data_IF_744216462305
#
_entry.id   IF_744216462305
#
_cell.length_a   1.000
_cell.length_b   1.000
_cell.length_c   1.000
_cell.angle_alpha   90.00
_cell.angle_beta   90.00
_cell.angle_gamma   90.00
#
_symmetry.space_group_name_H-M   'P 1'
#
loop_
_entity.id
_entity.type
_entity.pdbx_description
1 polymer ?
#
# COMPACT_ATOMS: atom_id res chain seq x y z
N UNK A 1 46.32 -16.50 -31.76
CA UNK A 1 46.22 -15.59 -30.74
C UNK A 1 44.83 -15.05 -31.05
N UNK A 2 43.83 -16.05 -30.71
CA UNK A 2 41.97 -16.01 -30.78
C UNK A 2 41.36 -16.37 -30.60
N UNK A 3 41.25 -17.02 -28.93
CA UNK A 3 40.53 -17.74 -28.10
C UNK A 3 40.66 -17.23 -26.47
N UNK A 4 40.46 -15.91 -26.69
CA UNK A 4 40.33 -15.34 -24.91
C UNK A 4 39.16 -13.94 -25.25
N UNK A 5 38.37 -14.11 -26.10
CA UNK A 5 37.15 -13.00 -26.36
C UNK A 5 36.11 -13.67 -26.15
N UNK A 6 35.56 -14.41 -26.07
CA UNK A 6 34.40 -15.34 -26.06
C UNK A 6 33.98 -15.75 -24.43
N UNK A 7 34.62 -15.00 -23.20
CA UNK A 7 34.20 -15.36 -21.82
C UNK A 7 34.04 -14.57 -20.91
N UNK A 8 33.11 -13.01 -21.76
CA UNK A 8 33.44 -11.55 -20.98
C UNK A 8 31.80 -11.23 -21.41
N UNK A 9 30.95 -12.19 -22.34
CA UNK A 9 29.62 -11.45 -22.79
C UNK A 9 28.66 -12.30 -22.16
N UNK A 10 28.71 -13.28 -20.71
CA UNK A 10 27.99 -14.01 -20.02
C UNK A 10 27.51 -13.18 -18.86
N UNK A 11 28.12 -11.93 -18.61
CA UNK A 11 28.26 -11.52 -17.27
C UNK A 11 26.98 -9.86 -17.60
N UNK A 12 26.77 -9.56 -18.87
CA UNK A 12 25.55 -8.97 -18.82
C UNK A 12 24.45 -9.57 -18.42
N UNK A 13 24.00 -9.74 -17.38
CA UNK A 13 22.69 -10.74 -16.80
C UNK A 13 22.56 -8.97 -16.64
N UNK A 14 22.37 -8.27 -17.54
CA UNK A 14 21.08 -7.24 -16.67
C UNK A 14 20.04 -7.53 -15.60
N UNK A 15 20.35 -7.53 -14.25
CA UNK A 15 19.35 -7.60 -13.57
C UNK A 15 18.10 -7.97 -13.76
N UNK A 16 17.14 -8.84 -14.68
CA UNK A 16 15.89 -9.11 -15.10
C UNK A 16 15.59 -8.51 -13.23
N UNK A 17 14.66 -7.27 -13.27
CA UNK A 17 13.81 -6.79 -12.01
C UNK A 17 13.28 -7.51 -12.04
N UNK A 18 12.89 -8.46 -10.64
CA UNK A 18 12.41 -9.66 -10.50
C UNK A 18 10.77 -9.07 -10.62
N UNK A 19 9.70 -9.30 -10.69
CA UNK A 19 8.76 -8.99 -10.64
C UNK A 19 8.48 -8.81 -9.13
N UNK A 20 8.04 -7.85 -8.34
CA UNK A 20 7.97 -7.89 -7.10
C UNK A 20 6.25 -8.39 -6.70
N UNK A 21 5.56 -8.71 -7.93
CA UNK A 21 4.37 -9.23 -7.82
C UNK A 21 3.56 -8.77 -6.33
N UNK A 22 3.38 -7.33 -6.61
CA UNK A 22 2.52 -6.07 -5.60
C UNK A 22 1.61 -6.79 -5.81
N UNK A 23 0.80 -6.49 -6.92
CA UNK A 23 -0.58 -6.46 -7.48
C UNK A 23 -1.42 -7.83 -7.15
N UNK A 24 -0.31 -9.08 -7.53
CA UNK A 24 -0.72 -10.53 -7.51
C UNK A 24 -1.02 -10.56 -5.33
N UNK A 25 -0.03 -10.24 -4.90
CA UNK A 25 -0.32 -10.28 -3.02
C UNK A 25 -1.60 -9.66 -3.16
N UNK A 26 -1.48 -8.41 -3.44
CA UNK A 26 -2.90 -7.48 -3.19
C UNK A 26 -4.05 -8.20 -2.93
N UNK A 27 -4.33 -9.19 -4.15
CA UNK A 27 -5.55 -9.66 -4.97
C UNK A 27 -5.99 -10.89 -3.45
N UNK A 28 -4.81 -11.29 -3.03
CA UNK A 28 -5.05 -12.25 -2.12
C UNK A 28 -5.58 -11.47 -0.94
N UNK A 29 -4.88 -10.42 -0.15
CA UNK A 29 -5.81 -9.71 0.71
C UNK A 29 -7.14 -9.24 0.45
N UNK A 30 -7.83 -9.15 -0.86
CA UNK A 30 -9.03 -9.14 -0.90
C UNK A 30 -10.01 -10.13 -0.85
N UNK A 31 -9.38 -11.34 -1.62
CA UNK A 31 -9.90 -12.48 -1.04
C UNK A 31 -9.94 -13.08 0.41
N UNK A 32 -9.14 -12.94 1.06
CA UNK A 32 -8.82 -12.75 2.91
C UNK A 32 -9.61 -12.00 3.57
N UNK A 33 -10.21 -11.05 3.30
CA UNK A 33 -11.13 -9.89 3.41
C UNK A 33 -12.53 -10.62 2.58
N UNK A 34 -12.41 -10.60 2.07
CA UNK A 34 -13.94 -11.41 1.64
C UNK A 34 -14.16 -12.58 2.51
N UNK A 35 -13.12 -13.60 2.74
CA UNK A 35 -14.03 -15.20 3.37
C UNK A 35 -13.63 -14.64 4.81
N UNK A 36 -12.86 -13.62 5.37
CA UNK A 36 -13.02 -13.22 6.70
C UNK A 36 -14.09 -12.76 6.94
N UNK A 37 -14.88 -11.91 6.01
CA UNK A 37 -16.07 -11.09 5.83
C UNK A 37 -17.43 -12.48 6.54
N UNK A 38 -17.22 -13.67 5.23
CA UNK A 38 -17.77 -14.81 5.26
C UNK A 38 -17.86 -15.75 6.58
N UNK A 39 -17.13 -15.42 7.60
CA UNK A 39 -16.59 -15.84 8.80
C UNK A 39 -16.01 -17.68 8.13
N UNK A 40 -15.74 -17.77 7.52
CA UNK A 40 -14.41 -18.79 6.45
C UNK A 40 -12.96 -18.63 7.10
N UNK A 41 -13.23 -18.30 8.39
CA UNK A 41 -11.84 -18.34 8.90
C UNK A 41 -10.08 -18.90 8.61
N UNK A 42 -10.72 -20.22 7.95
CA UNK A 42 -9.59 -21.23 7.49
C UNK A 42 -9.13 -20.38 5.65
N UNK A 43 -10.27 -20.48 5.20
CA UNK A 43 -10.02 -19.90 3.79
C UNK A 43 -9.43 -18.15 4.08
N UNK A 44 -9.76 -17.69 4.85
CA UNK A 44 -9.41 -16.64 5.04
C UNK A 44 -8.01 -16.10 5.05
N UNK A 45 -7.25 -17.22 6.61
CA UNK A 45 -5.96 -17.36 6.47
C UNK A 45 -5.00 -17.90 5.67
N UNK A 46 -5.37 -18.76 4.60
CA UNK A 46 -4.82 -19.42 3.62
C UNK A 46 -4.14 -18.33 2.99
N UNK A 47 -5.30 -17.94 2.04
CA UNK A 47 -5.06 -16.46 1.50
C UNK A 47 -4.30 -15.80 2.08
N UNK A 48 -4.32 -14.83 3.12
CA UNK A 48 -3.31 -14.07 4.07
C UNK A 48 -2.40 -14.65 3.74
N UNK A 49 -1.99 -15.71 3.89
CA UNK A 49 -0.52 -16.64 4.18
C UNK A 49 -0.19 -16.34 2.40
N UNK A 50 -0.80 -16.80 1.52
CA UNK A 50 -0.57 -16.64 0.33
C UNK A 50 -0.07 -14.93 -0.01
N UNK A 51 -0.45 -14.25 0.11
CA UNK A 51 -0.35 -13.03 -0.10
C UNK A 51 1.45 -12.77 0.61
N UNK A 52 1.44 -13.01 1.90
CA UNK A 52 2.56 -12.81 2.51
C UNK A 52 3.67 -13.81 1.82
N UNK A 53 3.54 -14.49 1.09
CA UNK A 53 4.72 -15.73 0.45
C UNK A 53 5.08 -15.45 -0.87
N UNK A 54 3.95 -14.26 -1.23
CA UNK A 54 4.19 -13.60 -2.40
C UNK A 54 4.83 -12.55 -2.46
N UNK A 55 4.31 -11.64 -1.70
CA UNK A 55 5.37 -10.24 -1.10
C UNK A 55 5.01 -10.01 0.23
N UNK A 56 6.05 -10.52 0.84
CA UNK A 56 5.91 -10.11 2.29
C UNK A 56 5.98 -8.63 2.59
N UNK A 57 6.22 -7.30 1.54
CA UNK A 57 6.23 -6.27 2.03
C UNK A 57 5.24 -5.38 1.65
N UNK A 58 4.70 -5.76 0.67
CA UNK A 58 3.22 -5.54 -0.07
C UNK A 58 1.95 -5.18 1.27
N UNK A 59 1.75 -6.60 1.61
CA UNK A 59 0.43 -6.46 2.77
C UNK A 59 0.81 -5.35 3.96
N UNK A 60 0.19 -4.36 4.36
CA UNK A 60 0.46 -3.65 5.84
C UNK A 60 0.30 -4.14 6.63
N UNK A 61 0.57 -3.77 7.76
CA UNK A 61 0.61 -4.40 9.12
C UNK A 61 -0.84 -4.82 9.83
N UNK A 62 -2.18 -4.19 9.74
CA UNK A 62 -3.04 -4.65 9.54
C UNK A 62 -3.48 -6.02 9.29
N UNK A 63 -2.96 -6.39 8.29
CA UNK A 63 -3.57 -7.65 7.17
C UNK A 63 -2.85 -8.61 8.31
N UNK A 64 -1.20 -8.41 8.81
CA UNK A 64 -0.66 -9.39 9.25
C UNK A 64 -1.51 -9.73 10.91
N UNK A 65 -1.55 -8.53 11.20
CA UNK A 65 -2.64 -8.74 12.71
C UNK A 65 -3.90 -9.29 12.42
N UNK A 66 -4.43 -9.14 11.52
CA UNK A 66 -5.95 -9.80 11.25
C UNK A 66 -5.81 -11.15 11.04
N UNK A 67 -4.54 -11.70 10.19
CA UNK A 67 -4.19 -12.92 9.82
C UNK A 67 -3.91 -13.84 11.24
N UNK A 68 -3.44 -12.75 12.45
CA UNK A 68 -2.57 -13.17 13.35
C UNK A 68 -4.14 -13.82 14.13
N UNK A 69 -5.13 -12.43 14.38
CA UNK A 69 -6.26 -12.66 14.90
C UNK A 69 -7.40 -14.21 14.62
N UNK A 70 -7.17 -14.16 12.87
CA UNK A 70 -7.80 -15.56 12.70
C UNK A 70 -7.61 -16.54 13.33
N UNK A 71 -5.54 -17.00 13.21
CA UNK A 71 -4.85 -17.84 13.13
C UNK A 71 -5.29 -18.16 15.15
N UNK A 72 -5.23 -17.42 15.89
CA UNK A 72 -5.41 -17.37 17.38
C UNK A 72 -6.89 -18.11 17.18
N UNK A 73 -8.19 -17.48 16.74
CA UNK A 73 -9.13 -18.45 16.49
C UNK A 73 -9.71 -19.51 16.05
N UNK A 74 -8.57 -19.86 15.34
CA UNK A 74 -8.59 -21.40 15.11
C UNK A 74 -7.66 -22.32 15.66
N UNK A 75 -7.40 -21.76 17.17
CA UNK A 75 -6.56 -22.47 17.41
C UNK A 75 -4.70 -22.81 17.50
N UNK A 76 -4.81 -21.84 16.16
CA UNK A 76 -3.40 -22.34 15.63
C UNK A 76 -2.16 -21.04 16.18
N UNK A 77 -1.92 -21.01 17.49
CA UNK A 77 -1.12 -20.25 18.19
C UNK A 77 0.37 -20.08 17.47
N UNK A 78 0.96 -21.39 17.12
CA UNK A 78 1.72 -21.09 16.10
C UNK A 78 1.91 -19.98 15.25
N UNK A 79 1.20 -20.27 14.19
CA UNK A 79 1.10 -19.56 13.15
C UNK A 79 0.55 -18.13 13.69
N UNK A 80 0.00 -17.94 14.68
CA UNK A 80 -0.52 -16.30 14.98
C UNK A 80 0.68 -15.56 15.56
N UNK A 81 1.57 -16.58 16.48
CA UNK A 81 2.84 -15.83 16.90
C UNK A 81 3.85 -15.27 15.72
N UNK A 82 4.08 -16.10 14.51
CA UNK A 82 4.99 -16.24 13.50
C UNK A 82 4.00 -15.20 12.71
N UNK A 83 2.97 -14.82 12.57
CA UNK A 83 2.12 -13.42 12.04
C UNK A 83 2.47 -12.28 12.84
N UNK A 84 2.24 -12.32 13.99
CA UNK A 84 2.74 -11.50 15.04
C UNK A 84 3.83 -10.78 14.89
N UNK A 85 4.51 -11.70 15.08
CA UNK A 85 6.30 -11.59 14.23
C UNK A 85 6.54 -10.77 13.20
N UNK A 86 5.92 -11.31 12.02
CA UNK A 86 6.46 -11.01 10.60
C UNK A 86 5.54 -9.39 10.65
N UNK A 87 4.57 -8.74 11.35
CA UNK A 87 3.81 -7.72 11.30
C UNK A 87 5.28 -6.90 12.04
N UNK A 88 6.19 -7.15 12.80
CA UNK A 88 7.20 -6.30 13.45
C UNK A 88 8.23 -6.45 12.13
N UNK A 89 8.67 -7.45 12.14
CA UNK A 89 10.06 -7.73 11.07
C UNK A 89 9.78 -7.53 10.06
N UNK A 90 8.60 -7.62 9.09
CA UNK A 90 8.44 -6.68 7.73
C UNK A 90 7.72 -5.97 7.37
N UNK A 91 6.48 -5.43 8.43
CA UNK A 91 6.24 -4.09 8.34
C UNK A 91 6.29 -3.10 9.19
N UNK A 92 7.18 -3.12 10.40
CA UNK A 92 7.25 -2.46 11.63
C UNK A 92 6.27 -1.92 12.12
N UNK A 93 5.26 -2.52 12.49
CA UNK A 93 4.18 -2.48 13.47
C UNK A 93 4.20 -1.82 14.38
N UNK A 94 3.62 -1.06 14.91
CA UNK A 94 4.43 0.02 16.23
C UNK A 94 3.80 -0.50 17.38
N UNK A 95 4.26 -1.31 18.36
CA UNK A 95 4.08 -1.47 19.57
C UNK A 95 2.74 -1.10 20.22
N UNK A 96 1.97 -0.21 20.25
CA UNK A 96 0.71 0.23 20.66
C UNK A 96 -0.10 0.09 19.76
N UNK A 97 -0.10 0.03 18.51
CA UNK A 97 -0.67 -0.38 17.32
C UNK A 97 -1.04 -2.16 17.79
N UNK A 98 -0.32 -2.58 17.66
CA UNK A 98 -0.01 -3.86 17.73
C UNK A 98 -0.99 -4.40 19.19
N UNK A 99 -0.79 -3.49 20.31
CA UNK A 99 -1.69 -4.01 21.84
C UNK A 99 -3.19 -3.20 21.55
N UNK A 100 -3.89 -2.77 20.84
CA UNK A 100 -4.71 -2.23 20.70
C UNK A 100 -5.65 -2.52 19.22
N UNK A 101 -4.78 -3.22 18.79
CA UNK A 101 -5.12 -3.59 17.87
C UNK A 101 -6.76 -4.52 17.49
N UNK A 102 -8.07 -3.96 17.55
CA UNK A 102 -9.24 -4.46 17.69
C UNK A 102 -9.59 -6.20 17.77
N UNK A 103 -9.06 -6.37 16.83
CA UNK A 103 -9.40 -8.25 16.66
C UNK A 103 -8.25 -8.99 17.55
N UNK A 104 -7.26 -8.65 18.41
CA UNK A 104 -5.89 -9.08 18.46
C UNK A 104 -6.71 -8.61 20.01
N UNK A 105 -7.55 -8.07 20.64
CA UNK A 105 -8.02 -7.53 21.99
C UNK A 105 -8.15 -8.87 22.80
N UNK A 106 -9.20 -10.16 22.40
CA UNK A 106 -9.31 -11.44 23.10
C UNK A 106 -8.21 -11.97 23.30
N UNK A 107 -7.03 -11.56 22.84
CA UNK A 107 -5.59 -12.43 22.94
C UNK A 107 -5.04 -12.09 23.70
N UNK A 108 -4.86 -10.55 24.29
CA UNK A 108 -3.74 -9.65 24.75
C UNK A 108 -3.12 -10.35 25.74
N UNK A 109 -3.91 -11.99 26.72
CA UNK A 109 -2.95 -12.13 27.52
C UNK A 109 -2.78 -13.76 27.53
N UNK A 110 -2.56 -14.07 26.05
CA UNK A 110 -2.47 -15.06 25.42
C UNK A 110 -0.50 -15.23 25.96
N UNK A 111 0.37 -16.50 25.52
CA UNK A 111 1.42 -17.10 25.87
C UNK A 111 1.84 -16.12 24.39
N UNK A 112 1.42 -16.49 23.60
CA UNK A 112 2.32 -15.97 22.64
C UNK A 112 2.02 -14.54 21.97
N UNK A 113 1.40 -13.35 22.23
CA UNK A 113 1.17 -12.13 22.40
C UNK A 113 2.38 -11.60 23.25
N UNK A 114 2.23 -12.17 24.70
CA UNK A 114 2.74 -12.05 25.71
C UNK A 114 4.85 -11.68 25.05
N UNK A 115 4.71 -13.29 24.71
CA UNK A 115 6.08 -13.67 24.15
C UNK A 115 6.68 -12.88 23.06
N UNK A 116 5.90 -12.53 21.95
CA UNK A 116 6.37 -11.47 21.06
C UNK A 116 6.79 -9.57 21.16
N UNK A 117 5.82 -9.62 22.52
CA UNK A 117 5.70 -8.42 23.15
C UNK A 117 6.60 -7.78 23.74
N UNK A 118 7.33 -8.99 24.70
CA UNK A 118 8.95 -8.82 25.51
C UNK A 118 10.07 -8.67 24.31
N UNK A 119 9.91 -9.38 22.91
CA UNK A 119 10.91 -9.24 22.26
C UNK A 119 10.84 -8.37 21.05
N UNK A 120 9.94 -7.19 21.43
CA UNK A 120 9.63 -5.95 20.30
C UNK A 120 10.62 -5.11 19.96
N UNK A 121 11.90 -5.06 20.53
CA UNK A 121 12.78 -4.04 20.22
C UNK A 121 13.77 -4.71 19.45
N UNK A 122 14.39 -6.33 20.09
CA UNK A 122 14.75 -6.89 18.83
C UNK A 122 14.38 -7.29 17.45
N UNK A 123 12.79 -7.72 17.79
CA UNK A 123 12.19 -7.80 16.60
C UNK A 123 12.39 -6.46 15.31
N UNK A 124 11.97 -5.13 16.25
CA UNK A 124 12.19 -3.99 15.52
C UNK A 124 13.99 -3.89 14.69
N UNK A 125 14.78 -4.40 15.60
CA UNK A 125 16.24 -4.28 15.55
C UNK A 125 16.45 -5.17 13.76
N UNK A 126 15.33 -6.53 14.10
CA UNK A 126 15.82 -7.16 12.91
C UNK A 126 14.96 -6.35 11.21
N UNK A 127 13.78 -6.06 11.79
CA UNK A 127 13.21 -5.11 10.35
C UNK A 127 14.35 -4.51 10.08
N UNK A 128 15.28 -3.63 11.15
CA UNK A 128 16.10 -2.60 10.33
C UNK A 128 17.09 -3.60 9.41
N UNK A 129 17.70 -4.87 9.78
CA UNK A 129 18.54 -4.99 9.34
C UNK A 129 18.74 -6.04 8.07
N UNK A 130 17.30 -6.08 8.07
CA UNK A 130 16.45 -6.78 6.74
C UNK A 130 16.54 -5.57 5.31
N UNK A 131 16.69 -4.55 5.80
CA UNK A 131 16.87 -3.40 5.03
C UNK A 131 17.61 -3.58 3.99
N UNK A 132 17.65 -3.30 2.72
CA UNK A 132 17.90 -3.62 1.08
C UNK A 132 19.25 -2.74 1.35
N UNK A 133 18.68 -1.01 1.57
CA UNK A 133 19.38 -0.43 1.44
C UNK A 133 18.97 0.82 3.04
N UNK A 134 19.51 -0.07 3.72
CA UNK A 134 19.28 1.14 5.25
C UNK A 134 19.41 2.73 4.79
N UNK A 135 20.58 3.06 4.79
CA UNK A 135 20.92 4.19 4.42
C UNK A 135 20.12 5.19 3.32
N UNK A 136 19.89 4.38 2.59
CA UNK A 136 18.70 4.92 1.51
C UNK A 136 17.15 5.46 2.42
N UNK A 137 16.50 3.74 2.68
CA UNK A 137 15.90 4.27 4.04
C UNK A 137 15.85 5.46 5.11
N UNK A 138 16.58 5.37 5.78
CA UNK A 138 16.92 6.47 6.83
C UNK A 138 16.74 7.78 6.15
N UNK A 139 17.62 8.02 5.07
CA UNK A 139 16.94 9.57 4.60
C UNK A 139 15.76 9.63 4.01
N UNK A 140 15.07 9.14 3.47
CA UNK A 140 13.79 9.21 3.23
C UNK A 140 12.93 9.22 4.70
N UNK A 141 13.29 8.27 5.23
CA UNK A 141 12.31 8.52 6.66
C UNK A 141 12.75 9.92 7.46
N UNK A 142 13.97 10.62 7.33
CA UNK A 142 14.37 12.13 7.07
C UNK A 142 13.55 13.39 6.89
N UNK A 143 13.48 13.03 5.46
CA UNK A 143 12.49 13.47 4.41
C UNK A 143 11.51 13.81 4.89
N UNK A 144 10.79 12.70 5.34
CA UNK A 144 8.88 12.41 5.70
C UNK A 144 8.67 13.38 6.96
N UNK A 145 10.20 13.22 8.13
CA UNK A 145 9.86 13.55 9.16
C UNK A 145 10.17 15.07 9.57
N UNK A 146 10.86 15.46 8.43
CA UNK A 146 11.15 17.28 8.42
C UNK A 146 9.65 17.55 7.60
N UNK A 147 9.46 16.96 6.04
CA UNK A 147 7.81 17.38 6.16
C UNK A 147 6.76 17.76 6.65
N UNK A 148 6.75 16.80 7.51
CA UNK A 148 5.97 16.31 8.14
C UNK A 148 6.04 17.42 9.53
N UNK A 149 6.87 17.71 9.91
CA UNK A 149 7.58 18.63 11.27
C UNK A 149 6.84 19.97 11.11
N UNK A 150 7.13 20.63 9.71
CA UNK A 150 6.84 21.80 9.54
C UNK A 150 5.79 22.02 9.19
N UNK A 151 4.60 20.95 8.42
CA UNK A 151 3.46 20.99 8.52
C UNK A 151 2.58 20.75 9.84
N UNK A 152 3.31 20.83 11.11
CA UNK A 152 2.94 20.83 12.05
C UNK A 152 3.22 22.16 12.76
N UNK A 153 3.67 23.18 12.11
CA UNK A 153 3.86 24.62 12.68
C UNK A 153 3.59 25.76 11.95
N UNK A 154 1.95 26.09 12.50
CA UNK A 154 0.87 26.89 11.25
C UNK A 154 1.91 28.13 11.30
N UNK A 155 2.83 28.65 12.09
CA UNK A 155 3.61 30.16 11.99
C UNK A 155 4.50 30.12 10.72
N UNK A 156 5.24 29.25 10.62
CA UNK A 156 6.30 29.16 9.35
C UNK A 156 5.96 28.41 7.82
N UNK A 157 4.88 27.42 8.31
CA UNK A 157 3.93 26.67 6.92
C UNK A 157 4.29 27.15 5.83
N UNK A 158 3.78 28.06 5.12
CA UNK A 158 4.21 29.02 3.85
C UNK A 158 5.13 28.81 3.13
N UNK A 159 6.38 29.55 3.60
CA UNK A 159 7.42 29.69 3.18
C UNK A 159 8.06 28.54 3.59
N UNK A 160 8.22 27.63 4.47
CA UNK A 160 9.47 26.86 4.89
C UNK A 160 8.38 25.47 4.23
N UNK A 161 7.01 24.85 4.06
CA UNK A 161 7.17 24.04 3.65
C UNK A 161 7.56 24.16 2.43
N UNK A 162 7.24 24.95 1.18
CA UNK A 162 7.66 25.16 -0.56
C UNK A 162 9.29 25.29 -0.52
N UNK A 163 9.95 25.36 0.04
CA UNK A 163 11.57 25.18 0.45
C UNK A 163 11.97 23.77 0.72
N UNK A 164 11.01 22.92 1.64
CA UNK A 164 11.16 21.83 2.10
C UNK A 164 10.41 21.16 0.71
N UNK A 165 9.85 21.15 0.75
CA UNK A 165 8.96 20.11 -0.50
C UNK A 165 9.87 20.17 -1.63
N UNK A 166 10.27 21.02 -2.58
CA UNK A 166 11.49 21.60 -3.27
C UNK A 166 12.79 20.54 -3.17
N UNK A 167 13.11 20.86 -2.06
CA UNK A 167 14.51 19.83 -0.95
C UNK A 167 14.21 18.79 -1.45
N UNK A 168 13.16 18.14 -0.79
CA UNK A 168 12.58 16.82 -0.30
C UNK A 168 12.61 15.78 -1.46
N UNK A 169 11.55 16.69 -2.70
CA UNK A 169 11.42 16.01 -3.82
C UNK A 169 12.47 16.05 -4.91
N UNK A 170 13.30 16.63 -4.85
CA UNK A 170 15.13 16.71 -5.69
C UNK A 170 15.82 15.51 -4.66
N UNK A 171 16.12 15.59 -3.95
CA UNK A 171 16.69 14.85 -3.10
C UNK A 171 16.42 13.20 -2.94
N UNK A 172 14.64 12.86 -3.09
CA UNK A 172 13.71 11.75 -3.41
C UNK A 172 14.03 11.58 -4.88
N UNK A 173 14.08 12.00 -5.64
CA UNK A 173 14.53 11.94 -7.10
C UNK A 173 15.89 11.38 -7.29
N UNK A 174 16.88 11.93 -6.77
CA UNK A 174 18.25 11.40 -6.85
C UNK A 174 18.13 9.75 -5.84
N UNK A 175 17.48 9.50 -4.84
CA UNK A 175 17.48 8.25 -4.31
C UNK A 175 16.73 7.15 -5.03
N UNK A 176 15.96 7.80 -5.51
CA UNK A 176 14.88 6.64 -6.59
C UNK A 176 15.58 6.73 -7.42
N UNK A 177 16.67 7.21 -8.26
CA UNK A 177 17.48 7.05 -9.54
C UNK A 177 18.36 5.70 -9.17
N UNK A 178 19.03 6.08 -7.71
CA UNK A 178 19.73 4.73 -7.34
C UNK A 178 19.70 4.09 -6.78
N UNK A 179 18.09 3.92 -6.21
CA UNK A 179 18.16 3.00 -4.85
C UNK A 179 16.41 2.02 -5.17
N UNK A 180 15.33 2.73 -6.57
CA UNK A 180 14.06 2.54 -6.65
C UNK A 180 13.58 3.13 -5.46
N UNK A 181 12.17 2.87 -6.09
CA UNK A 181 11.34 3.22 -5.68
C UNK A 181 10.66 2.66 -4.30
N UNK A 182 10.47 3.32 -3.15
CA UNK A 182 9.75 3.36 -1.78
C UNK A 182 8.83 3.87 -1.40
N UNK A 183 7.76 3.06 -1.17
CA UNK A 183 6.48 2.76 -0.96
C UNK A 183 5.99 4.46 -0.35
N UNK A 184 7.13 4.58 0.87
CA UNK A 184 6.72 5.30 2.17
C UNK A 184 6.41 7.01 1.72
N UNK A 185 7.64 6.78 0.62
CA UNK A 185 8.06 8.67 0.25
C UNK A 185 6.42 8.80 -0.85
N UNK A 186 5.31 8.12 -0.90
CA UNK A 186 4.40 8.20 -1.40
C UNK A 186 3.38 9.84 -0.50
N UNK A 187 3.98 9.71 0.90
CA UNK A 187 3.40 11.38 0.59
C UNK A 187 4.21 12.40 0.41
N UNK A 188 5.38 12.35 0.22
CA UNK A 188 6.31 13.44 -0.32
C UNK A 188 5.76 13.51 -1.79
N UNK A 189 5.43 13.02 -2.97
CA UNK A 189 4.81 13.01 -4.03
C UNK A 189 2.97 12.99 -4.12
N UNK A 190 2.52 12.72 -3.00
CA UNK A 190 1.28 13.50 -2.62
C UNK A 190 1.23 15.09 -2.26
N UNK A 191 2.29 15.63 -1.72
CA UNK A 191 2.27 17.21 -1.53
C UNK A 191 3.33 17.86 -3.15
N UNK A 192 3.69 17.24 -3.73
CA UNK A 192 3.95 17.64 -5.07
C UNK A 192 2.59 17.26 -5.95
N UNK A 193 1.38 16.81 -5.81
CA UNK A 193 0.19 16.53 -6.29
C UNK A 193 -0.79 17.79 -7.41
N UNK A 194 -0.02 19.30 -7.10
CA UNK A 194 -0.33 20.10 -8.11
C UNK A 194 0.45 20.01 -9.14
N UNK A 195 -0.29 20.93 -10.33
CA UNK A 195 0.31 21.33 -11.31
C UNK A 195 0.48 22.86 -11.71
N UNK A 196 1.48 23.44 -10.98
CA UNK A 196 2.11 24.15 -11.44
C UNK A 196 3.57 24.10 -12.11
N UNK A 197 4.01 25.06 -12.50
CA UNK A 197 5.61 24.56 -13.98
C UNK A 197 6.67 24.02 -12.96
N UNK A 198 6.02 24.44 -11.69
CA UNK A 198 7.22 23.36 -10.50
C UNK A 198 7.34 22.40 -10.06
N UNK A 199 5.57 21.79 -9.94
CA UNK A 199 5.01 20.53 -10.43
C UNK A 199 5.61 19.90 -11.37
N UNK A 200 5.77 20.08 -12.43
CA UNK A 200 5.81 19.54 -13.93
C UNK A 200 7.00 18.76 -13.62
N UNK A 201 8.42 19.41 -13.05
CA UNK A 201 9.82 18.89 -13.12
C UNK A 201 9.54 17.26 -12.39
N UNK A 202 8.86 17.41 -11.21
CA UNK A 202 8.52 16.05 -10.48
C UNK A 202 7.68 14.98 -11.46
N UNK A 203 6.44 15.24 -11.66
CA UNK A 203 5.69 14.70 -12.87
C UNK A 203 6.28 13.95 -13.88
N UNK A 204 7.20 14.73 -14.31
CA UNK A 204 7.74 14.72 -15.85
C UNK A 204 9.07 13.13 -15.25
N UNK A 205 10.01 13.46 -14.43
CA UNK A 205 10.40 11.68 -13.82
C UNK A 205 9.54 11.24 -12.75
N UNK A 206 8.85 11.15 -12.28
CA UNK A 206 8.21 10.37 -11.64
C UNK A 206 6.90 9.35 -12.19
N UNK A 207 6.11 10.16 -13.37
CA UNK A 207 5.00 9.47 -13.83
C UNK A 207 6.03 8.57 -14.90
N UNK A 208 6.52 9.20 -15.92
CA UNK A 208 7.04 7.43 -16.46
C UNK A 208 8.08 6.46 -15.39
N UNK A 209 8.91 6.75 -14.81
CA UNK A 209 9.15 5.69 -13.68
C UNK A 209 8.13 4.97 -13.02
N UNK A 210 7.15 5.41 -12.91
CA UNK A 210 6.21 4.41 -11.78
C UNK A 210 5.08 3.96 -12.71
N UNK A 211 4.73 4.25 -13.75
CA UNK A 211 4.20 3.36 -14.97
C UNK A 211 4.56 2.37 -15.24
N UNK A 212 6.09 2.49 -15.52
CA UNK A 212 7.20 1.85 -15.73
C UNK A 212 7.11 0.00 -14.50
N UNK A 213 7.08 0.66 -12.91
CA UNK A 213 6.99 -0.07 -12.38
C UNK A 213 5.58 -0.60 -12.01
N UNK A 214 4.75 -0.42 -12.13
CA UNK A 214 3.15 -0.96 -12.75
C UNK A 214 3.21 -1.87 -13.57
N UNK A 215 3.74 -1.71 -14.45
CA UNK A 215 4.05 -2.31 -16.11
C UNK A 215 4.76 -3.64 -15.29
N UNK A 216 5.59 -4.25 -14.27
CA UNK A 216 6.52 -4.62 -13.94
C UNK A 216 5.84 -5.38 -12.54
N UNK A 217 4.35 -4.79 -12.19
CA UNK A 217 3.73 -5.31 -10.55
C UNK A 217 4.89 -4.90 -9.32
N UNK A 218 5.72 -3.99 -9.76
CA UNK A 218 6.69 -3.05 -8.85
C UNK A 218 5.94 -2.16 -7.61
N UNK A 219 4.86 -1.71 -7.69
CA UNK A 219 4.30 -0.93 -7.25
C UNK A 219 2.64 -1.03 -7.30
N UNK A 220 1.33 -0.81 -6.92
CA UNK A 220 0.35 -1.45 -7.10
C UNK A 220 -0.44 -1.07 -7.78
N UNK A 221 -1.06 -1.50 -8.42
CA UNK A 221 -2.35 -0.80 -9.54
C UNK A 221 -3.02 0.69 -9.42
N UNK A 222 -3.32 0.66 -8.31
CA UNK A 222 -4.18 1.95 -8.05
C UNK A 222 -3.64 2.68 -7.22
N UNK A 223 -2.41 2.96 -7.88
CA UNK A 223 -0.89 3.98 -7.10
C UNK A 223 -1.53 5.22 -7.18
N UNK A 224 -1.75 5.66 -8.82
CA UNK A 224 -2.40 6.97 -9.05
C UNK A 224 -3.89 6.97 -9.08
N UNK A 225 -4.91 6.54 -8.12
CA UNK A 225 -6.03 6.47 -8.37
C UNK A 225 -5.97 8.29 -7.36
N UNK A 226 -5.70 7.93 -6.27
CA UNK A 226 -6.12 9.42 -5.65
C UNK A 226 -5.53 10.83 -6.12
N UNK A 227 -4.03 10.92 -6.83
CA UNK A 227 -4.00 11.37 -7.90
C UNK A 227 -4.79 11.81 -8.68
N UNK A 228 -5.58 11.42 -9.36
CA UNK A 228 -6.84 10.89 -10.23
C UNK A 228 -7.98 11.81 -10.06
N UNK A 229 -8.18 11.37 -8.77
CA UNK A 229 -9.56 12.13 -7.95
C UNK A 229 -9.24 13.16 -7.82
N UNK A 230 -8.39 13.86 -7.35
CA UNK A 230 -8.03 14.79 -6.55
C UNK A 230 -7.80 15.76 -8.19
N UNK A 231 -7.06 15.40 -9.30
CA UNK A 231 -7.19 16.33 -10.70
C UNK A 231 -8.54 16.40 -11.02
N UNK A 232 -9.68 15.30 -11.00
CA UNK A 232 -10.79 15.85 -11.54
C UNK A 232 -11.42 16.81 -10.93
N UNK A 233 -11.48 17.08 -9.24
CA UNK A 233 -11.81 18.00 -8.20
C UNK A 233 -11.23 19.13 -8.32
N UNK A 234 -10.35 19.42 -9.04
CA UNK A 234 -9.23 20.68 -8.88
C UNK A 234 -9.98 21.90 -9.57
N UNK A 235 -10.58 22.25 -10.73
CA UNK A 235 -11.83 23.00 -10.68
C UNK A 235 -13.08 23.03 -10.44
N UNK A 236 -13.47 22.01 -9.91
CA UNK A 236 -14.63 21.45 -9.72
C UNK A 236 -15.01 20.58 -8.24
N UNK A 237 -15.18 21.48 -7.59
CA UNK A 237 -15.61 20.90 -6.19
C UNK A 237 -16.69 20.24 -6.24
N UNK A 238 -17.84 19.88 -7.38
CA UNK A 238 -18.42 19.39 -7.66
C UNK A 238 -17.95 18.16 -8.70
N UNK A 239 -17.27 18.29 -8.79
CA UNK A 239 -16.65 16.91 -9.74
C UNK A 239 -17.17 15.50 -9.04
N UNK A 240 -17.98 14.60 -9.59
CA UNK A 240 -18.54 13.32 -9.13
C UNK A 240 -17.18 12.43 -9.29
N UNK A 241 -17.25 11.59 -8.24
CA UNK A 241 -15.55 10.33 -8.19
C UNK A 241 -15.74 9.44 -9.36
N UNK A 242 -14.48 9.63 -9.60
CA UNK A 242 -13.88 8.55 -10.44
C UNK A 242 -14.07 7.17 -10.75
N UNK A 243 -13.24 6.54 -9.05
CA UNK A 243 -12.92 5.17 -8.60
C UNK A 243 -13.40 4.87 -7.24
N UNK A 244 -13.29 6.27 -6.45
CA UNK A 244 -13.77 5.64 -4.59
C UNK A 244 -14.16 7.26 -4.23
N UNK A 245 -15.35 7.03 -2.99
CA UNK A 245 -15.86 7.59 -2.21
C UNK A 245 -14.66 8.17 -1.44
N UNK A 246 -14.68 9.04 -1.06
CA UNK A 246 -13.92 9.18 0.37
C UNK A 246 -12.33 9.20 0.46
N UNK A 247 -11.55 8.86 -0.46
CA UNK A 247 -10.22 8.89 -0.44
C UNK A 247 -9.55 10.12 0.05
N UNK A 248 -8.13 10.27 0.10
CA UNK A 248 -7.22 11.46 0.55
C UNK A 248 -7.29 12.03 -0.58
N UNK A 249 -7.47 11.22 -2.26
CA UNK A 249 -7.46 12.99 -2.75
C UNK A 249 -8.97 13.33 -3.47
N UNK A 250 -10.46 13.31 -2.53
CA UNK A 250 -11.40 13.93 -2.72
C UNK A 250 -11.58 14.89 -1.75
N UNK A 251 -11.06 15.90 -2.82
CA UNK A 251 -11.76 17.65 -2.38
C UNK A 251 -13.42 18.21 -2.90
N UNK A 252 -13.98 17.23 -3.19
CA UNK A 252 -15.34 17.08 -3.52
C UNK A 252 -16.39 16.79 -2.69
N UNK A 253 -17.16 17.70 -2.29
CA UNK A 253 -18.96 17.68 -1.53
C UNK A 253 -19.67 17.05 -2.54
N UNK A 254 -19.06 16.44 -3.93
CA UNK A 254 -20.76 16.20 -4.66
C UNK A 254 -20.48 14.36 -4.13
N UNK A 255 -21.52 13.50 -3.99
CA UNK A 255 -21.49 12.01 -3.16
C UNK A 255 -22.43 11.38 -4.73
N UNK A 256 -21.69 11.83 -6.03
CA UNK A 256 -22.12 10.72 -6.91
C UNK A 256 -21.00 10.43 -7.38
N UNK A 257 -20.80 9.14 -8.48
CA UNK A 257 -20.18 8.93 -9.41
C UNK A 257 -20.37 9.34 -10.59
N UNK A 258 -19.06 9.26 -11.59
CA UNK A 258 -18.99 9.36 -12.82
C UNK A 258 -19.21 8.16 -13.23
N UNK A 259 -20.38 8.38 -14.63
CA UNK A 259 -20.79 7.16 -15.02
C UNK A 259 -20.64 6.15 -14.46
N UNK A 260 -21.43 5.81 -13.37
CA UNK A 260 -21.84 4.66 -12.42
C UNK A 260 -21.78 3.11 -13.06
N UNK A 261 -22.82 2.97 -13.95
CA UNK A 261 -22.93 2.42 -15.09
C UNK A 261 -21.78 1.36 -15.11
N UNK A 262 -20.39 1.88 -15.46
CA UNK A 262 -19.05 1.59 -15.92
C UNK A 262 -18.14 1.59 -14.84
N UNK A 263 -18.63 1.86 -13.61
CA UNK A 263 -17.27 1.84 -12.29
C UNK A 263 -16.65 1.24 -12.18
N UNK A 264 -17.20 -0.76 -11.82
CA UNK A 264 -16.30 -1.78 -11.86
C UNK A 264 -15.18 -1.72 -13.12
N UNK A 265 -15.79 -1.69 -14.26
CA UNK A 265 -14.53 -1.74 -15.23
C UNK A 265 -13.29 -1.29 -15.30
N UNK A 266 -13.87 0.54 -14.57
CA UNK A 266 -12.54 1.61 -14.73
C UNK A 266 -11.87 0.74 -13.58
N UNK A 267 -12.98 0.79 -12.08
CA UNK A 267 -12.12 0.64 -10.55
C UNK A 267 -10.78 -1.31 -11.23
N UNK A 268 -11.59 -2.04 -11.67
CA UNK A 268 -10.60 -3.32 -12.36
C UNK A 268 -9.45 -2.77 -13.24
N UNK A 269 -9.73 -1.81 -13.91
CA UNK A 269 -8.27 -1.15 -14.39
C UNK A 269 -7.44 -1.01 -14.06
N UNK A 270 -7.75 -0.27 -12.93
CA UNK A 270 -6.45 -0.02 -12.11
C UNK A 270 -6.29 -0.71 -10.73
N UNK A 271 -6.76 -2.34 -10.74
CA UNK A 271 -6.73 -3.11 -9.47
C UNK A 271 -7.61 -3.00 -8.42
N UNK A 272 -8.51 -2.30 -8.36
CA UNK A 272 -9.72 -2.48 -7.51
C UNK A 272 -10.31 -3.24 -7.69
N UNK A 273 -11.40 -3.90 -6.04
CA UNK A 273 -12.29 -4.56 -6.56
C UNK A 273 -13.56 -3.82 -7.22
N UNK A 274 -14.66 -4.64 -7.24
CA UNK A 274 -15.78 -3.64 -7.49
C UNK A 274 -16.63 -2.88 -6.65
N UNK A 275 -17.05 -1.78 -7.04
CA UNK A 275 -17.43 -1.06 -5.45
C UNK A 275 -18.15 -1.58 -4.63
N UNK A 276 -19.18 -2.97 -4.63
CA UNK A 276 -20.01 -3.58 -3.89
C UNK A 276 -19.18 -4.47 -2.93
N UNK A 277 -17.72 -4.57 -3.57
CA UNK A 277 -16.75 -5.21 -2.36
C UNK A 277 -16.44 -4.23 -0.70
N UNK A 278 -16.80 -3.09 -1.48
CA UNK A 278 -16.35 -2.09 0.08
C UNK A 278 -17.85 -2.26 1.18
N UNK A 279 -19.13 -2.02 0.32
CA UNK A 279 -20.09 -2.17 0.79
C UNK A 279 -20.36 -3.41 1.30
N UNK A 280 -19.62 -4.49 0.83
CA UNK A 280 -19.73 -5.63 1.42
C UNK A 280 -19.23 -5.79 2.93
N UNK A 281 -18.13 -5.31 2.76
CA UNK A 281 -17.18 -5.00 3.98
C UNK A 281 -17.53 -4.58 5.34
N UNK A 282 -18.39 -3.44 4.87
CA UNK A 282 -18.62 -2.33 5.93
C UNK A 282 -20.10 -3.06 6.47
N UNK A 283 -20.90 -4.20 6.04
CA UNK A 283 -22.19 -4.58 6.27
C UNK A 283 -23.09 -3.19 5.75
N UNK A 284 -23.07 -2.77 4.70
CA UNK A 284 -24.03 -1.34 4.24
C UNK A 284 -24.85 -2.04 3.03
N UNK A 285 -25.97 -2.08 2.97
CA UNK A 285 -27.18 -2.51 2.24
C UNK A 285 -27.49 -1.47 1.20
N UNK A 286 -27.15 -0.10 1.44
CA UNK A 286 -27.51 0.91 0.39
C UNK A 286 -26.53 1.18 -0.41
N UNK A 287 -26.67 0.56 -1.88
CA UNK A 287 -25.44 0.81 -2.92
C UNK A 287 -26.20 2.10 -3.27
N UNK A 288 -25.29 2.82 -4.15
CA UNK A 288 -25.26 4.39 -4.17
C UNK A 288 -26.31 4.39 -5.94
N UNK A 289 -27.51 5.15 -5.95
CA UNK A 289 -28.08 5.19 -7.24
C UNK A 289 -27.62 4.85 -8.41
N UNK A 290 -28.27 4.01 -9.36
CA UNK A 290 -27.69 3.65 -10.02
C UNK A 290 -26.77 2.53 -10.28
N UNK A 291 -26.49 2.44 -9.16
CA UNK A 291 -25.33 1.40 -9.11
C UNK A 291 -26.00 -0.38 -9.69
N UNK A 292 -25.91 -1.06 -10.10
CA UNK A 292 -26.43 -2.30 -10.29
C UNK A 292 -25.30 -3.18 -10.03
N UNK A 293 -25.55 -4.04 -9.14
CA UNK A 293 -24.83 -5.00 -8.84
C UNK A 293 -24.96 -6.40 -8.27
N UNK A 294 -24.69 -7.69 -9.23
CA UNK A 294 -25.36 -8.90 -8.70
C UNK A 294 -24.47 -9.57 -7.59
N UNK A 295 -24.64 -9.74 -6.00
CA UNK A 295 -23.67 -9.72 -5.26
C UNK A 295 -23.11 -11.30 -5.22
N UNK A 296 -24.26 -12.34 -6.29
CA UNK A 296 -23.55 -14.18 -6.68
C UNK A 296 -22.16 -13.66 -7.41
N UNK A 297 -22.05 -12.91 -7.88
CA UNK A 297 -20.57 -12.19 -8.48
C UNK A 297 -18.99 -11.70 -8.02
N UNK A 298 -19.34 -11.72 -6.84
CA UNK A 298 -18.32 -11.34 -5.82
C UNK A 298 -17.30 -11.57 -5.75
N UNK A 299 -17.34 -12.92 -5.68
CA UNK A 299 -16.04 -13.81 -5.66
C UNK A 299 -15.47 -13.94 -6.82
N UNK A 300 -16.56 -14.55 -7.52
CA UNK A 300 -15.45 -14.36 -9.25
C UNK A 300 -15.35 -13.27 -9.73
N UNK A 301 -15.15 -11.85 -9.42
CA UNK A 301 -14.98 -10.58 -9.80
C UNK A 301 -13.70 -10.38 -8.79
N UNK A 302 -13.34 -10.87 -7.78
CA UNK A 302 -12.11 -10.79 -6.96
C UNK A 302 -11.14 -11.76 -7.89
N UNK A 303 -11.78 -13.18 -7.58
CA UNK A 303 -10.67 -13.68 -8.50
C UNK A 303 -10.18 -13.44 -9.87
N UNK A 304 -10.80 -12.67 -10.56
CA UNK A 304 -10.61 -12.29 -11.99
C UNK A 304 -9.96 -10.36 -12.07
N UNK A 305 -9.64 -10.26 -10.58
CA UNK A 305 -9.17 -8.99 -10.61
C UNK A 305 -7.62 -9.05 -11.02
#
# INVERSE_FOLDING_TARGET
MMKKIILFLILLVFPLASAQNVFKSQKQIYLAEYYAHQKEDQKALDHYLEAFKINSKTPNSDAYLEAAAIAFKLKNNKTAKELLTQSITKQLAPLDFIKNFKSLIPYKDSKEMKEVLAQYDDLENQYYRELKNPAAYMEIQNLIATDQLIRKEDKVFGKLAEKTDSTNITRLMELTKKYGWESRAWVLLWHHRGYTDEQKFVWDFFKPYLENELKKDNINKDFFVDFEELYATKNNHHAPAIYKMGGIGRASVNQTYYDIKNLDKRRKSVGLPPLYFEYFLNNNSELPEGYEYNPVNLLKDLENL
#
